data_IF_451109538703
#
_entry.id   IF_451109538703
#
_cell.length_a   1.000
_cell.length_b   1.000
_cell.length_c   1.000
_cell.angle_alpha   90.00
_cell.angle_beta   90.00
_cell.angle_gamma   90.00
#
_symmetry.space_group_name_H-M   'P 1'
#
loop_
_entity.id
_entity.type
_entity.pdbx_description
1 polymer ?
#
# COMPACT_ATOMS: atom_id res chain seq x y z
N UNK A 1 6.37 1.78 35.18
CA UNK A 1 5.25 1.65 35.77
C UNK A 1 3.95 1.42 34.76
N UNK A 2 3.23 0.20 34.81
CA UNK A 2 2.46 -0.54 33.43
C UNK A 2 1.28 0.24 33.55
N UNK A 3 0.91 1.34 33.48
CA UNK A 3 -0.64 1.44 33.75
C UNK A 3 -1.29 1.52 32.57
N UNK A 4 -2.34 1.11 31.95
CA UNK A 4 -3.15 0.91 31.42
C UNK A 4 -3.61 2.51 30.76
N UNK A 5 -3.27 2.90 29.78
CA UNK A 5 -4.71 4.42 29.09
C UNK A 5 -5.84 4.09 28.85
N UNK A 6 -6.38 4.81 28.85
CA UNK A 6 -7.48 4.84 28.29
C UNK A 6 -8.77 6.03 28.41
N UNK A 7 -8.98 6.41 27.07
CA UNK A 7 -9.57 8.17 26.92
C UNK A 7 -8.77 8.69 26.82
N UNK A 8 -7.48 8.96 26.42
CA UNK A 8 -6.80 9.90 26.15
C UNK A 8 -6.60 10.85 25.25
N UNK A 9 -7.18 11.77 25.37
CA UNK A 9 -7.43 12.95 24.22
C UNK A 9 -6.42 14.46 24.39
N UNK A 10 -5.91 14.69 23.42
CA UNK A 10 -4.96 15.64 23.15
C UNK A 10 -5.05 16.33 22.11
N UNK A 11 -5.72 17.67 22.35
CA UNK A 11 -6.57 18.40 21.36
C UNK A 11 -6.32 20.06 21.45
N UNK A 12 -5.84 20.15 20.12
CA UNK A 12 -6.03 21.68 20.33
C UNK A 12 -4.36 22.66 20.62
N UNK A 13 -3.21 21.44 21.06
CA UNK A 13 -2.22 22.09 21.29
C UNK A 13 -1.43 22.61 20.52
N UNK A 14 -0.03 23.59 20.62
CA UNK A 14 0.92 24.24 19.53
C UNK A 14 2.16 23.16 20.53
N UNK A 15 2.55 22.97 19.84
CA UNK A 15 3.84 21.96 19.84
C UNK A 15 4.86 22.30 18.91
N UNK A 16 6.07 22.99 19.75
CA UNK A 16 7.24 23.66 18.48
C UNK A 16 8.51 23.40 18.48
N UNK A 17 9.37 22.89 17.91
CA UNK A 17 11.06 22.84 18.20
C UNK A 17 11.24 21.50 19.14
N UNK A 18 10.17 20.54 18.66
CA UNK A 18 10.20 18.94 19.56
C UNK A 18 10.59 18.30 18.17
N UNK A 19 11.42 16.90 19.24
CA UNK A 19 11.78 16.33 18.02
C UNK A 19 10.41 14.58 18.33
N UNK A 20 10.14 14.83 19.29
CA UNK A 20 8.79 13.91 19.30
C UNK A 20 7.39 14.86 19.92
N UNK A 21 6.66 15.00 18.72
CA UNK A 21 5.88 16.30 19.48
C UNK A 21 4.97 15.35 20.39
N UNK A 22 4.32 14.14 19.91
CA UNK A 22 3.22 13.17 21.08
C UNK A 22 3.66 11.85 20.46
N UNK A 23 4.36 11.36 21.63
CA UNK A 23 5.20 10.40 21.83
C UNK A 23 4.03 9.29 22.77
N UNK A 24 4.01 8.30 22.65
CA UNK A 24 2.84 6.93 23.19
C UNK A 24 3.32 5.69 22.70
N UNK A 25 4.28 5.91 23.06
CA UNK A 25 5.66 4.38 22.91
C UNK A 25 5.17 3.91 24.91
N UNK A 26 4.59 2.48 24.50
CA UNK A 26 4.37 1.82 25.77
C UNK A 26 4.35 0.32 25.63
N UNK A 27 4.65 -0.10 26.53
CA UNK A 27 4.33 -1.88 26.70
C UNK A 27 3.09 -2.82 27.61
N UNK A 28 2.53 -0.98 27.60
CA UNK A 28 0.91 -1.21 28.33
C UNK A 28 -0.10 -1.21 27.53
N UNK A 29 -1.27 -1.60 27.78
CA UNK A 29 -2.51 -1.00 26.70
C UNK A 29 -2.92 -0.04 26.55
N UNK A 30 -3.55 0.49 25.71
CA UNK A 30 -3.76 1.98 25.35
C UNK A 30 -4.81 1.93 24.77
N UNK A 31 -6.22 2.48 25.11
CA UNK A 31 -7.55 2.92 24.53
C UNK A 31 -7.65 3.77 24.08
N UNK A 32 -9.20 4.06 23.27
CA UNK A 32 -9.68 4.85 22.77
C UNK A 32 -9.23 6.67 22.86
N UNK A 33 -7.75 6.82 22.43
CA UNK A 33 -6.72 7.70 22.23
C UNK A 33 -7.42 8.60 20.79
N UNK A 34 -7.84 10.04 21.16
CA UNK A 34 -8.00 11.21 19.92
C UNK A 34 -6.77 12.17 20.05
N UNK A 35 -5.78 12.33 19.19
CA UNK A 35 -5.29 13.54 18.81
C UNK A 35 -5.75 14.17 17.61
N UNK A 36 -6.35 15.38 17.97
CA UNK A 36 -6.92 16.17 16.97
C UNK A 36 -6.28 17.99 17.24
N UNK A 37 -6.91 18.80 16.41
CA UNK A 37 -6.29 20.15 16.07
C UNK A 37 -5.16 20.69 16.17
N UNK A 38 -4.19 19.55 16.65
CA UNK A 38 -3.06 20.19 16.98
C UNK A 38 -1.88 20.41 15.72
N UNK A 39 -1.10 21.72 16.16
CA UNK A 39 -0.28 21.95 15.55
C UNK A 39 1.28 21.35 15.90
N UNK A 40 2.23 20.79 15.63
CA UNK A 40 3.12 20.43 15.86
C UNK A 40 4.31 20.64 14.39
N UNK A 41 5.10 21.44 14.89
CA UNK A 41 6.88 21.56 14.43
C UNK A 41 7.79 20.54 14.68
N UNK A 42 8.48 20.32 14.08
CA UNK A 42 9.63 19.10 14.12
C UNK A 42 10.89 20.03 14.72
N UNK A 43 12.16 20.25 15.00
CA UNK A 43 12.99 21.02 15.66
C UNK A 43 13.96 21.04 14.73
N UNK A 44 14.76 22.28 14.51
CA UNK A 44 15.86 22.41 13.46
C UNK A 44 16.98 22.61 14.84
N UNK A 45 17.21 22.65 16.03
CA UNK A 45 18.11 22.99 16.59
C UNK A 45 18.93 22.20 17.64
N UNK A 46 17.67 21.14 18.16
CA UNK A 46 17.97 20.07 19.24
C UNK A 46 18.83 19.31 17.98
N UNK A 47 20.25 19.03 18.57
CA UNK A 47 21.22 18.74 18.31
C UNK A 47 21.91 17.72 18.92
N UNK A 48 21.53 16.34 18.05
CA UNK A 48 22.41 15.22 19.08
C UNK A 48 23.61 14.58 18.31
N UNK A 49 24.77 14.23 19.05
CA UNK A 49 25.56 14.18 18.05
C UNK A 49 26.55 15.54 17.05
N UNK A 50 25.98 16.22 17.40
CA UNK A 50 26.46 17.79 16.58
C UNK A 50 25.45 17.68 14.96
N UNK A 51 24.47 16.86 15.18
CA UNK A 51 23.43 16.62 14.21
C UNK A 51 22.39 17.17 14.55
N UNK A 52 21.60 17.87 13.79
CA UNK A 52 20.05 18.17 13.99
C UNK A 52 19.41 16.59 14.49
N UNK A 53 18.49 16.22 15.87
CA UNK A 53 18.16 15.33 16.66
C UNK A 53 17.07 15.07 16.05
N UNK A 54 16.87 13.73 15.62
CA UNK A 54 16.36 12.85 14.33
C UNK A 54 15.08 12.61 15.16
N UNK A 55 13.49 12.81 14.71
CA UNK A 55 11.93 13.26 14.79
C UNK A 55 12.02 11.38 14.06
N UNK A 56 11.66 10.34 15.14
CA UNK A 56 11.04 9.20 14.66
C UNK A 56 9.51 9.70 14.34
N UNK A 57 8.99 10.31 14.95
CA UNK A 57 6.76 10.65 14.68
C UNK A 57 7.24 11.89 15.18
N UNK A 58 6.57 12.87 14.28
CA UNK A 58 5.64 14.03 15.54
C UNK A 58 4.64 13.42 15.77
N UNK A 59 4.14 12.33 15.91
CA UNK A 59 3.37 11.67 16.36
C UNK A 59 3.60 9.99 16.16
N UNK A 60 4.30 9.81 17.56
CA UNK A 60 5.02 8.28 17.77
C UNK A 60 3.73 7.25 18.43
N UNK A 61 3.58 6.71 17.77
CA UNK A 61 3.07 4.84 18.22
C UNK A 61 3.70 4.20 18.23
N UNK A 62 3.68 3.97 18.98
CA UNK A 62 5.01 2.27 19.21
C UNK A 62 4.31 1.12 20.54
N UNK A 63 3.53 0.46 20.15
CA UNK A 63 3.47 -1.03 20.67
C UNK A 63 4.63 -1.70 21.19
N UNK A 64 4.02 -2.64 21.88
CA UNK A 64 5.30 -4.08 21.91
C UNK A 64 5.79 -4.40 20.57
N UNK A 65 6.70 -4.26 19.66
CA UNK A 65 7.57 -4.35 18.39
C UNK A 65 7.56 -6.21 18.21
N UNK A 66 6.99 -6.51 19.21
CA UNK A 66 7.54 -8.25 18.95
C UNK A 66 5.93 -9.25 19.41
N UNK A 67 5.08 -9.14 19.41
CA UNK A 67 4.19 -9.87 19.72
C UNK A 67 2.54 -9.61 19.61
N UNK A 68 1.96 -8.35 19.34
CA UNK A 68 0.84 -7.99 19.65
C UNK A 68 0.44 -6.42 19.05
N UNK A 69 -0.62 -6.03 18.66
CA UNK A 69 -0.82 -4.59 19.00
C UNK A 69 -1.57 -4.52 20.32
N UNK A 70 -0.84 -3.08 20.66
CA UNK A 70 -1.21 -2.99 22.35
C UNK A 70 -1.94 -1.28 22.26
N UNK A 71 -2.49 -0.83 20.83
CA UNK A 71 -3.08 0.57 20.74
C UNK A 71 -4.22 0.26 19.89
N UNK A 72 -5.31 0.61 21.02
CA UNK A 72 -6.81 0.35 20.42
C UNK A 72 -7.47 1.47 19.71
N UNK A 73 -8.34 1.49 19.00
CA UNK A 73 -9.36 2.41 18.88
C UNK A 73 -8.74 3.84 18.85
N UNK A 74 -7.54 4.02 17.97
CA UNK A 74 -7.11 5.30 17.65
C UNK A 74 -7.64 6.65 16.59
N UNK A 75 -7.84 7.70 17.28
CA UNK A 75 -8.27 9.12 15.80
C UNK A 75 -7.20 9.42 15.71
N UNK A 76 -6.64 10.24 14.88
CA UNK A 76 -5.41 11.39 14.62
C UNK A 76 -6.77 12.21 13.82
N UNK A 77 -7.22 13.68 14.01
CA UNK A 77 -7.31 14.06 12.89
C UNK A 77 -7.60 15.61 12.87
N UNK A 78 -7.68 15.92 11.92
CA UNK A 78 -7.12 17.41 11.77
C UNK A 78 -6.05 18.58 11.93
N UNK A 79 -4.62 17.65 12.29
CA UNK A 79 -3.66 17.68 13.23
C UNK A 79 -2.70 18.58 11.65
N UNK A 80 -2.07 19.35 11.62
CA UNK A 80 -1.18 20.18 11.30
C UNK A 80 0.35 19.76 11.55
N UNK A 81 1.24 18.90 10.73
CA UNK A 81 2.26 18.50 11.46
C UNK A 81 3.39 18.48 9.90
N UNK A 82 4.55 19.66 10.52
CA UNK A 82 5.44 19.96 9.54
C UNK A 82 6.80 19.70 10.58
N UNK A 83 7.81 20.22 9.08
CA UNK A 83 9.40 19.89 9.43
C UNK A 83 9.96 18.70 10.11
N UNK A 84 9.15 17.71 10.23
CA UNK A 84 9.36 16.17 10.60
C UNK A 84 10.66 15.75 9.48
N UNK A 85 11.29 14.79 10.01
CA UNK A 85 12.00 13.35 8.84
C UNK A 85 13.84 14.44 8.68
N UNK A 86 14.45 14.77 9.95
CA UNK A 86 15.58 15.45 9.54
C UNK A 86 16.98 14.12 9.63
N UNK A 87 16.33 12.87 9.85
CA UNK A 87 17.37 12.13 10.49
C UNK A 87 18.40 11.58 9.33
N UNK A 88 19.59 11.34 9.36
CA UNK A 88 20.78 11.19 8.57
C UNK A 88 21.65 10.50 8.91
N UNK A 89 21.07 9.26 9.84
CA UNK A 89 21.86 7.45 9.87
C UNK A 89 20.92 6.34 9.83
N UNK A 90 21.17 5.43 9.02
CA UNK A 90 20.31 4.87 8.21
C UNK A 90 19.43 3.91 8.64
N UNK A 91 19.22 3.98 10.02
CA UNK A 91 18.79 2.62 10.67
C UNK A 91 16.89 2.57 11.59
N UNK A 92 16.59 3.43 11.11
CA UNK A 92 15.09 3.93 11.71
C UNK A 92 14.10 4.12 10.79
N UNK A 93 12.81 3.44 11.23
CA UNK A 93 11.97 4.19 10.76
C UNK A 93 11.20 5.48 11.24
N UNK A 94 10.89 5.85 10.71
CA UNK A 94 10.57 7.34 10.91
C UNK A 94 9.21 7.87 9.64
N UNK A 95 8.14 8.55 10.20
CA UNK A 95 7.11 9.76 10.20
C UNK A 95 6.88 10.61 10.19
N UNK A 96 5.80 11.47 9.77
CA UNK A 96 5.48 12.56 10.29
C UNK A 96 4.48 12.53 11.66
N UNK A 97 3.93 10.78 10.94
CA UNK A 97 3.32 9.97 11.79
C UNK A 97 3.80 8.64 11.85
N UNK A 98 4.11 7.90 12.89
CA UNK A 98 5.12 6.68 13.11
C UNK A 98 3.64 5.63 13.41
N UNK A 99 3.36 4.67 13.01
CA UNK A 99 2.49 3.40 13.85
C UNK A 99 2.92 2.23 13.82
N UNK A 100 3.25 1.65 14.89
CA UNK A 100 3.52 0.26 15.41
C UNK A 100 2.97 -0.04 16.49
N UNK A 101 2.36 -1.57 16.00
CA UNK A 101 1.39 -2.10 17.33
C UNK A 101 -0.20 -1.17 17.04
N UNK A 102 -0.73 -1.15 16.30
CA UNK A 102 -2.16 -0.60 16.13
C UNK A 102 -3.23 -0.97 15.72
N UNK A 103 -4.12 -1.08 16.18
CA UNK A 103 -5.39 -2.01 15.99
C UNK A 103 -6.73 -0.84 16.24
N UNK A 104 -7.18 -0.84 15.03
CA UNK A 104 -8.58 0.62 14.58
C UNK A 104 -7.98 1.81 15.06
N UNK A 105 -7.64 2.25 13.65
CA UNK A 105 -6.90 3.72 13.61
C UNK A 105 -7.71 4.25 12.32
N UNK A 106 -8.28 5.53 13.00
CA UNK A 106 -8.50 6.53 11.50
C UNK A 106 -7.90 7.71 11.73
N UNK A 107 -6.97 7.91 10.79
CA UNK A 107 -6.42 8.67 10.09
C UNK A 107 -6.70 10.07 9.26
N UNK A 108 -7.57 10.96 9.49
CA UNK A 108 -8.33 11.67 8.77
C UNK A 108 -8.15 13.36 8.84
N UNK A 109 -8.03 14.33 7.91
CA UNK A 109 -8.32 15.65 7.53
C UNK A 109 -6.89 15.93 8.12
N UNK A 110 -5.85 15.40 8.39
CA UNK A 110 -4.59 15.98 8.62
C UNK A 110 -3.73 16.54 7.43
N UNK A 111 -2.91 17.59 7.98
CA UNK A 111 -1.95 17.96 6.84
C UNK A 111 -0.91 18.03 7.49
N UNK A 112 0.24 16.95 6.53
CA UNK A 112 1.88 16.04 6.88
C UNK A 112 2.69 16.99 6.21
N UNK A 113 3.45 18.31 6.20
CA UNK A 113 4.50 18.53 5.46
C UNK A 113 5.92 18.30 5.72
N UNK A 114 6.64 17.40 4.79
CA UNK A 114 7.84 17.41 5.02
C UNK A 114 8.45 18.99 4.81
N UNK A 115 9.85 19.58 4.81
CA UNK A 115 10.59 20.65 3.99
C UNK A 115 10.94 20.01 2.60
N UNK A 116 11.47 20.74 2.13
CA UNK A 116 12.31 20.65 0.75
C UNK A 116 13.65 20.24 1.05
N UNK A 117 14.26 19.59 0.70
CA UNK A 117 15.90 18.91 0.85
C UNK A 117 15.91 18.62 2.26
N UNK A 118 14.71 17.98 3.00
CA UNK A 118 15.00 16.72 3.92
C UNK A 118 15.38 15.45 4.12
N UNK A 119 16.26 15.34 4.98
CA UNK A 119 17.11 14.00 4.41
C UNK A 119 16.10 12.70 4.29
N UNK A 120 17.00 11.49 3.48
CA UNK A 120 16.54 10.12 2.97
C UNK A 120 15.73 9.39 3.67
N UNK A 121 14.85 9.32 4.81
CA UNK A 121 14.70 8.09 5.66
C UNK A 121 13.10 8.36 6.21
N UNK A 122 12.21 9.58 5.54
CA UNK A 122 10.94 9.61 6.43
C UNK A 122 9.92 9.76 5.79
N UNK A 123 9.13 9.30 6.24
CA UNK A 123 7.56 9.11 4.94
C UNK A 123 6.29 9.93 5.60
N UNK A 124 5.59 10.61 5.23
CA UNK A 124 4.35 11.27 5.64
C UNK A 124 3.83 10.17 6.88
N UNK A 125 3.39 9.39 6.72
CA UNK A 125 2.80 8.42 7.57
C UNK A 125 3.41 7.32 7.05
N UNK A 126 4.22 6.70 8.26
CA UNK A 126 4.91 5.05 8.33
C UNK A 126 4.16 4.38 8.60
N UNK A 127 3.87 3.34 8.70
CA UNK A 127 3.24 1.98 9.28
C UNK A 127 3.40 1.30 9.08
N UNK A 128 4.09 0.69 10.37
CA UNK A 128 5.09 -0.62 10.85
C UNK A 128 4.45 -2.00 11.56
N UNK A 129 5.55 -3.11 11.56
CA UNK A 129 4.88 -4.54 12.39
C UNK A 129 3.28 -4.58 13.15
N UNK A 130 2.68 -4.81 13.36
CA UNK A 130 1.78 -5.43 14.51
C UNK A 130 0.28 -4.21 13.94
N UNK A 131 0.41 -3.75 12.70
CA UNK A 131 -1.13 -2.60 12.90
C UNK A 131 -1.88 -3.51 11.40
N UNK A 132 -3.21 -3.31 12.20
CA UNK A 132 -4.38 -3.93 12.11
C UNK A 132 -5.25 -2.34 11.39
N UNK A 133 -6.45 -3.18 10.96
CA UNK A 133 -7.71 -2.16 10.18
C UNK A 133 -7.44 -0.46 10.32
N UNK A 134 -6.73 -0.37 9.50
CA UNK A 134 -6.25 1.04 9.23
C UNK A 134 -7.21 1.94 8.14
N UNK A 135 -7.37 2.88 8.55
CA UNK A 135 -8.42 3.99 7.90
C UNK A 135 -7.33 5.10 7.58
N UNK A 136 -6.88 5.49 6.48
CA UNK A 136 -6.33 7.02 6.49
C UNK A 136 -6.87 7.20 5.21
N UNK A 137 -7.71 8.51 5.36
CA UNK A 137 -8.28 9.02 4.52
C UNK A 137 -8.40 11.00 4.25
N UNK A 138 -8.92 11.41 3.05
CA UNK A 138 -8.66 13.32 3.22
C UNK A 138 -7.50 13.61 3.79
N UNK A 139 -6.21 13.13 3.72
CA UNK A 139 -5.00 13.93 4.52
C UNK A 139 -4.38 14.35 3.25
N UNK A 140 -3.64 16.04 3.33
CA UNK A 140 -3.02 16.50 2.38
C UNK A 140 -1.30 15.66 2.97
N UNK A 141 -0.88 15.02 2.23
CA UNK A 141 0.88 15.15 2.51
C UNK A 141 1.86 15.21 1.22
N UNK A 142 2.53 15.76 1.50
CA UNK A 142 4.01 16.48 0.82
C UNK A 142 5.11 15.88 1.38
N UNK A 143 5.67 14.68 0.90
CA UNK A 143 7.17 14.46 1.26
C UNK A 143 7.59 14.93 -0.15
N UNK A 144 9.53 15.12 0.30
CA UNK A 144 10.34 15.60 -0.60
C UNK A 144 10.73 14.51 -1.46
N UNK A 145 11.50 13.52 -0.77
CA UNK A 145 12.14 12.86 -0.50
C UNK A 145 12.00 10.85 -0.05
N UNK A 146 10.46 10.76 -0.35
CA UNK A 146 10.09 9.93 0.26
C UNK A 146 8.45 9.20 -0.05
N UNK A 147 8.24 8.40 0.19
CA UNK A 147 6.29 7.99 0.21
C UNK A 147 5.87 8.95 0.67
N UNK A 148 4.70 9.91 0.50
CA UNK A 148 3.50 9.93 1.21
C UNK A 148 3.51 9.54 2.36
N UNK A 149 2.84 8.06 1.80
CA UNK A 149 2.52 6.85 2.85
C UNK A 149 3.55 5.75 2.27
N UNK A 150 4.13 5.08 3.79
CA UNK A 150 4.89 3.64 3.53
C UNK A 150 4.64 2.61 4.51
N UNK A 151 4.21 1.63 4.19
CA UNK A 151 3.23 0.31 4.80
C UNK A 151 4.53 -0.93 4.86
N UNK A 152 4.88 -1.01 6.13
CA UNK A 152 6.03 -2.07 5.61
C UNK A 152 5.69 -2.98 7.11
N UNK A 153 6.56 -4.39 6.81
CA UNK A 153 6.69 -5.60 7.86
C UNK A 153 5.07 -6.26 8.08
N UNK A 154 3.77 -6.13 7.68
CA UNK A 154 2.93 -6.03 8.26
C UNK A 154 2.46 -7.61 8.09
N UNK A 155 1.89 -8.09 8.55
CA UNK A 155 1.45 -9.75 8.75
C UNK A 155 0.13 -10.08 8.60
N UNK A 156 -0.60 -11.23 8.29
CA UNK A 156 -1.63 -11.61 7.67
C UNK A 156 -2.72 -11.34 8.63
N UNK A 157 -3.73 -11.26 8.27
CA UNK A 157 -4.70 -10.42 8.79
C UNK A 157 -5.33 -8.86 8.70
N UNK A 158 -4.33 -8.06 8.21
CA UNK A 158 -3.80 -6.58 8.05
C UNK A 158 -5.42 -6.34 6.95
N UNK A 159 -5.88 -5.23 7.41
CA UNK A 159 -6.96 -4.64 6.57
C UNK A 159 -6.35 -2.98 6.51
N UNK A 160 -5.76 -2.77 5.50
CA UNK A 160 -5.94 -1.10 5.35
C UNK A 160 -6.44 -0.28 3.93
N UNK A 161 -6.93 0.80 4.66
CA UNK A 161 -7.84 1.68 3.44
C UNK A 161 -7.11 3.22 3.57
N UNK A 162 -6.99 3.36 2.44
CA UNK A 162 -5.87 5.04 2.34
C UNK A 162 -6.81 5.43 0.95
N UNK A 163 -7.93 6.43 0.85
CA UNK A 163 -8.77 6.66 0.33
C UNK A 163 -9.07 8.40 0.57
N UNK A 164 -8.87 9.01 -0.94
CA UNK A 164 -9.04 10.19 -1.01
C UNK A 164 -8.48 11.47 -0.40
N UNK A 165 -7.08 10.67 -0.26
CA UNK A 165 -5.80 11.68 -0.44
C UNK A 165 -5.44 12.22 -1.30
N UNK A 166 -4.58 13.45 -0.80
CA UNK A 166 -3.93 14.23 -1.80
C UNK A 166 -2.73 14.04 -1.42
N UNK A 167 -1.91 13.11 -2.26
CA UNK A 167 -0.34 12.81 -2.00
C UNK A 167 0.77 13.35 -2.80
N UNK A 168 1.60 13.85 -2.44
CA UNK A 168 2.99 14.68 -3.09
C UNK A 168 4.02 14.50 -2.94
N UNK A 169 4.88 13.87 -4.14
CA UNK A 169 6.56 13.54 -3.90
C UNK A 169 7.06 13.59 -4.99
N UNK A 170 8.21 14.04 -5.13
CA UNK A 170 9.04 14.00 -6.17
C UNK A 170 9.65 12.93 -6.56
N UNK A 171 10.22 12.29 -5.89
CA UNK A 171 10.92 11.31 -6.03
C UNK A 171 10.56 9.75 -5.74
N UNK A 172 9.86 9.70 -4.70
CA UNK A 172 9.15 8.11 -4.62
C UNK A 172 7.14 7.97 -5.24
N UNK A 173 7.14 6.72 -4.78
CA UNK A 173 5.40 6.14 -5.22
C UNK A 173 4.66 6.93 -3.97
N UNK A 174 3.57 7.41 -4.31
CA UNK A 174 2.43 8.08 -3.32
C UNK A 174 1.92 6.94 -2.44
N UNK A 175 2.13 5.56 -2.47
CA UNK A 175 2.05 4.72 -1.25
C UNK A 175 3.41 3.39 -1.97
N UNK A 176 4.43 3.39 -1.22
CA UNK A 176 5.06 2.29 -0.95
C UNK A 176 4.28 1.40 0.33
N UNK A 177 4.47 -0.40 -0.47
CA UNK A 177 4.25 -1.04 0.68
C UNK A 177 5.58 -2.20 0.20
N UNK A 178 5.87 -2.67 1.62
CA UNK A 178 7.25 -3.74 1.04
C UNK A 178 7.50 -4.31 2.45
N UNK A 179 7.77 -5.85 1.79
CA UNK A 179 7.37 -7.01 3.01
C UNK A 179 6.21 -7.32 3.70
N UNK A 180 5.12 -6.79 3.05
CA UNK A 180 3.77 -7.08 3.92
C UNK A 180 3.06 -8.65 3.21
N UNK A 181 1.79 -9.33 4.53
CA UNK A 181 1.07 -9.55 3.85
C UNK A 181 -0.27 -8.94 4.32
N UNK A 182 -1.17 -8.81 2.92
CA UNK A 182 -2.46 -7.72 3.50
C UNK A 182 -3.45 -8.32 2.98
N UNK A 183 -4.94 -8.63 3.65
CA UNK A 183 -6.05 -9.11 3.04
C UNK A 183 -6.65 -8.21 2.41
N UNK A 184 -6.86 -6.70 2.63
CA UNK A 184 -7.56 -5.77 1.93
C UNK A 184 -6.89 -4.63 2.21
N UNK A 185 -6.51 -4.09 0.72
CA UNK A 185 -6.30 -3.24 0.35
C UNK A 185 -6.21 -2.64 -0.72
N UNK A 186 -6.49 -1.27 -0.49
CA UNK A 186 -7.63 -0.22 -1.63
C UNK A 186 -6.49 1.22 -0.99
N UNK A 187 -6.32 1.80 -2.62
CA UNK A 187 -5.92 3.23 -2.49
C UNK A 187 -6.01 4.16 -3.54
N UNK A 188 -7.43 4.91 -3.18
CA UNK A 188 -7.59 5.53 -4.31
C UNK A 188 -7.33 7.25 -3.68
N UNK A 189 -7.47 8.13 -5.01
CA UNK A 189 -6.93 9.92 -4.30
C UNK A 189 -6.26 10.52 -5.28
N UNK A 190 -5.94 11.32 -5.45
CA UNK A 190 -5.06 12.47 -6.04
C UNK A 190 -3.60 12.06 -6.18
N UNK A 191 -2.65 11.58 -6.46
CA UNK A 191 -1.70 11.57 -6.88
C UNK A 191 -0.28 12.48 -7.51
N UNK A 192 -0.24 13.82 -7.06
CA UNK A 192 0.40 14.59 -8.03
C UNK A 192 2.19 13.45 -8.51
N UNK A 193 2.21 13.12 -9.24
CA UNK A 193 3.27 11.78 -9.93
C UNK A 193 2.58 11.77 -11.03
N UNK A 194 3.55 11.77 -12.19
CA UNK A 194 2.96 11.39 -13.49
C UNK A 194 3.41 9.10 -13.59
N UNK A 195 3.90 8.54 -12.49
CA UNK A 195 3.97 7.34 -12.10
C UNK A 195 3.28 6.95 -10.68
N UNK A 196 2.44 6.51 -10.81
CA UNK A 196 1.47 5.61 -9.93
C UNK A 196 2.65 4.39 -10.09
N UNK A 197 3.57 4.32 -10.19
CA UNK A 197 4.48 3.01 -10.02
C UNK A 197 4.08 2.22 -8.75
N UNK A 198 2.65 1.79 -8.60
CA UNK A 198 2.67 0.61 -7.97
C UNK A 198 4.22 -0.26 -8.35
N UNK A 199 5.34 0.17 -7.80
CA UNK A 199 6.47 -1.20 -7.53
C UNK A 199 6.19 -1.77 -6.62
N UNK A 200 5.15 -2.85 -6.32
CA UNK A 200 5.07 -3.41 -5.36
C UNK A 200 5.90 -4.77 -5.41
N UNK A 201 7.16 -4.36 -4.98
CA UNK A 201 8.14 -5.61 -5.20
C UNK A 201 7.73 -6.60 -3.81
N UNK A 202 7.00 -7.80 -4.28
CA UNK A 202 6.01 -8.37 -3.46
C UNK A 202 7.18 -9.91 -3.83
N UNK A 203 7.68 -9.91 -2.68
CA UNK A 203 8.90 -11.32 -2.40
C UNK A 203 7.82 -12.30 -2.08
N UNK A 204 6.64 -12.48 -1.87
CA UNK A 204 6.23 -13.57 -1.83
C UNK A 204 4.42 -13.53 -1.97
N UNK A 205 3.40 -12.22 -1.99
CA UNK A 205 2.03 -12.48 -1.28
C UNK A 205 1.12 -11.74 -1.91
N UNK A 206 -0.06 -12.45 -2.55
CA UNK A 206 -1.24 -11.91 -3.10
C UNK A 206 -1.42 -10.56 -2.40
N UNK A 207 -1.91 -9.65 -3.05
CA UNK A 207 -2.89 -8.40 -3.13
C UNK A 207 -3.90 -8.24 -4.05
N UNK A 208 -5.06 -8.87 -2.83
CA UNK A 208 -6.41 -8.78 -3.47
C UNK A 208 -6.91 -7.73 -3.00
N UNK A 209 -7.81 -6.41 -4.31
CA UNK A 209 -8.46 -5.60 -3.97
C UNK A 209 -7.89 -4.31 -4.47
N UNK A 210 -6.27 -4.12 -4.82
CA UNK A 210 -5.96 -2.91 -5.44
C UNK A 210 -6.71 -2.29 -6.35
N UNK A 211 -7.01 -1.18 -6.10
CA UNK A 211 -7.89 -0.05 -7.12
C UNK A 211 -7.59 0.98 -7.39
N UNK A 212 -6.92 1.30 -8.69
CA UNK A 212 -6.08 2.54 -8.51
C UNK A 212 -6.80 3.27 -9.34
N UNK A 213 -6.93 4.38 -8.49
CA UNK A 213 -7.84 5.66 -9.72
C UNK A 213 -6.75 6.73 -10.00
N UNK A 214 -6.84 6.57 -11.62
CA UNK A 214 -6.23 7.49 -11.77
C UNK A 214 -6.85 9.25 -11.75
N UNK A 215 -6.17 10.32 -11.61
CA UNK A 215 -6.99 11.54 -11.98
C UNK A 215 -6.80 11.83 -12.84
N UNK A 216 -7.62 12.88 -13.31
CA UNK A 216 -7.90 13.63 -14.64
C UNK A 216 -8.61 12.91 -15.81
N UNK A 217 -9.34 12.70 -15.85
CA UNK A 217 -10.36 12.49 -16.85
C UNK A 217 -10.14 11.73 -18.64
N UNK A 218 -9.04 10.52 -18.44
CA UNK A 218 -8.28 9.57 -19.02
C UNK A 218 -9.51 8.52 -18.92
N UNK A 219 -10.06 7.81 -19.15
CA UNK A 219 -10.54 6.27 -18.72
C UNK A 219 -9.49 5.59 -18.71
N UNK A 220 -9.39 5.60 -17.29
CA UNK A 220 -8.33 4.72 -16.68
C UNK A 220 -8.84 3.57 -15.83
N UNK A 221 -7.82 2.39 -16.36
CA UNK A 221 -7.79 1.28 -16.07
C UNK A 221 -7.87 1.11 -14.70
N UNK A 222 -8.52 1.13 -13.78
CA UNK A 222 -8.77 1.19 -12.47
C UNK A 222 -8.53 0.08 -11.32
N UNK A 223 -8.36 -1.20 -12.12
CA UNK A 223 -8.18 -2.69 -11.11
C UNK A 223 -7.32 -3.73 -12.19
N UNK A 224 -6.32 -3.94 -11.38
CA UNK A 224 -5.35 -5.14 -12.01
C UNK A 224 -5.41 -6.01 -10.99
N UNK A 225 -6.32 -7.36 -11.59
CA UNK A 225 -6.18 -8.71 -10.96
C UNK A 225 -5.00 -9.76 -11.45
N UNK A 226 -4.50 -10.71 -10.90
CA UNK A 226 -3.35 -11.22 -11.63
C UNK A 226 -3.88 -12.64 -10.68
N UNK A 227 -3.68 -13.26 -11.30
CA UNK A 227 -3.65 -14.88 -10.98
C UNK A 227 -3.14 -15.62 -11.62
N UNK A 228 -1.85 -16.83 -10.69
CA UNK A 228 -1.39 -18.07 -11.40
C UNK A 228 -2.25 -19.28 -11.34
N UNK A 229 -2.43 -19.66 -12.19
CA UNK A 229 -3.50 -21.11 -11.79
C UNK A 229 -2.61 -22.41 -13.17
N UNK A 230 -2.98 -23.44 -13.15
CA UNK A 230 -2.42 -24.37 -14.11
C UNK A 230 -3.12 -24.82 -15.08
N UNK A 231 -3.21 -24.93 -16.56
CA UNK A 231 -3.82 -24.51 -17.69
C UNK A 231 -3.78 -26.27 -17.65
N UNK A 232 -5.06 -26.97 -18.50
CA UNK A 232 -4.79 -27.84 -19.11
C UNK A 232 -4.13 -28.72 -19.75
N UNK A 233 -3.60 -29.86 -20.20
CA UNK A 233 -2.63 -30.11 -21.06
C UNK A 233 -3.99 -30.34 -22.75
N UNK A 234 -2.93 -29.87 -23.26
CA UNK A 234 -3.48 -30.10 -25.26
C UNK A 234 -2.68 -31.03 -25.73
N UNK A 235 -3.85 -31.83 -26.40
CA UNK A 235 -3.09 -32.76 -26.93
C UNK A 235 -3.89 -32.94 -28.66
N UNK A 236 -2.90 -32.93 -29.66
CA UNK A 236 -3.30 -32.46 -31.20
C UNK A 236 -3.87 -31.67 -31.42
N UNK A 237 -3.93 -30.54 -30.69
CA UNK A 237 -4.15 -29.23 -31.45
C UNK A 237 -4.10 -29.01 -33.09
N UNK A 238 -4.91 -29.35 -34.07
CA UNK A 238 -4.57 -28.92 -35.23
C UNK A 238 -4.08 -27.69 -35.80
N UNK A 239 -3.76 -27.22 -36.75
CA UNK A 239 -2.98 -26.22 -37.45
C UNK A 239 -4.68 -25.61 -37.75
N UNK A 240 -4.49 -24.30 -37.41
CA UNK A 240 -5.80 -23.48 -37.73
C UNK A 240 -7.03 -23.70 -36.52
N UNK A 241 -6.66 -24.31 -35.81
CA UNK A 241 -7.71 -24.56 -34.74
C UNK A 241 -7.18 -24.08 -33.32
N UNK A 242 -8.24 -23.64 -32.67
CA UNK A 242 -7.76 -22.77 -30.67
C UNK A 242 -8.77 -24.09 -30.08
N UNK A 243 -8.39 -24.22 -28.95
CA UNK A 243 -8.93 -24.70 -28.07
C UNK A 243 -9.20 -24.36 -26.56
N UNK A 244 -9.53 -24.59 -25.62
CA UNK A 244 -10.17 -23.67 -24.10
C UNK A 244 -8.63 -24.72 -23.43
N UNK A 245 -7.92 -23.43 -22.82
CA UNK A 245 -7.34 -23.78 -21.95
C UNK A 245 -7.84 -23.73 -20.57
N UNK A 246 -7.89 -23.46 -20.19
CA UNK A 246 -8.47 -23.08 -19.16
C UNK A 246 -9.95 -21.91 -18.96
N UNK A 247 -11.26 -22.37 -18.13
CA UNK A 247 -11.49 -21.52 -17.19
C UNK A 247 -11.55 -21.21 -15.62
N UNK A 248 -10.70 -20.10 -15.68
CA UNK A 248 -10.25 -20.18 -14.44
C UNK A 248 -11.24 -18.56 -13.33
N UNK A 249 -11.57 -19.11 -12.20
CA UNK A 249 -12.09 -18.35 -11.50
C UNK A 249 -11.12 -17.16 -10.74
N UNK A 250 -11.95 -15.83 -11.65
CA UNK A 250 -10.81 -14.48 -11.20
C UNK A 250 -12.17 -14.00 -10.53
N UNK A 251 -11.61 -13.23 -9.16
CA UNK A 251 -12.72 -12.51 -8.39
C UNK A 251 -12.85 -11.48 -8.85
N UNK A 252 -14.08 -10.41 -8.94
CA UNK A 252 -14.43 -9.57 -9.47
C UNK A 252 -14.32 -9.26 -11.29
N UNK A 253 -13.79 -9.69 -11.90
CA UNK A 253 -13.73 -10.28 -13.32
C UNK A 253 -15.20 -9.77 -13.99
N UNK A 254 -15.12 -8.65 -14.73
CA UNK A 254 -16.61 -8.58 -15.56
C UNK A 254 -16.45 -8.84 -16.92
N UNK A 255 -17.47 -8.40 -17.44
CA UNK A 255 -17.64 -8.90 -19.46
C UNK A 255 -17.02 -7.22 -19.44
N UNK A 256 -16.38 -7.30 -20.38
CA UNK A 256 -15.56 -5.73 -21.42
C UNK A 256 -14.52 -5.49 -20.53
N UNK A 257 -13.69 -6.21 -19.31
CA UNK A 257 -12.39 -6.25 -18.64
C UNK A 257 -11.90 -6.75 -19.85
N UNK A 258 -10.30 -6.13 -19.71
CA UNK A 258 -9.21 -6.35 -20.86
C UNK A 258 -8.33 -7.52 -19.77
N UNK A 259 -8.17 -8.74 -20.87
CA UNK A 259 -7.10 -9.68 -20.12
C UNK A 259 -5.81 -10.26 -20.74
N UNK A 260 -4.55 -9.68 -20.38
CA UNK A 260 -3.69 -10.63 -21.04
C UNK A 260 -3.09 -11.61 -19.83
N UNK A 261 -2.37 -12.31 -20.68
CA UNK A 261 -2.24 -13.69 -20.93
C UNK A 261 -0.73 -13.84 -21.09
N UNK A 262 -0.18 -14.85 -19.92
CA UNK A 262 1.03 -15.12 -20.04
C UNK A 262 0.85 -16.95 -20.12
N UNK A 263 1.66 -17.34 -20.86
CA UNK A 263 1.83 -18.89 -20.94
C UNK A 263 3.33 -19.82 -21.15
N UNK A 264 3.64 -20.62 -20.39
CA UNK A 264 4.80 -20.70 -20.19
C UNK A 264 5.58 -21.73 -21.23
N UNK A 265 4.50 -21.84 -21.79
CA UNK A 265 4.96 -23.38 -22.98
C UNK A 265 4.88 -22.50 -24.25
N UNK A 266 5.65 -21.33 -24.71
CA UNK A 266 5.62 -20.79 -25.46
C UNK A 266 6.65 -21.37 -26.77
N UNK A 267 5.68 -21.76 -27.75
CA UNK A 267 6.62 -21.89 -29.17
C UNK A 267 5.87 -21.40 -30.28
N UNK A 268 6.92 -21.13 -30.97
CA UNK A 268 6.89 -20.00 -32.35
C UNK A 268 5.46 -20.22 -32.88
N UNK A 269 4.84 -19.71 -33.19
CA UNK A 269 2.77 -19.92 -33.79
C UNK A 269 1.89 -20.15 -32.78
N UNK A 270 2.46 -20.51 -31.39
CA UNK A 270 0.98 -20.34 -30.37
C UNK A 270 0.81 -19.52 -30.06
N UNK A 271 -0.39 -18.64 -29.54
CA UNK A 271 -1.18 -17.56 -29.63
C UNK A 271 -1.89 -17.95 -28.26
N UNK A 272 -1.90 -16.89 -27.50
CA UNK A 272 -2.58 -17.16 -26.25
C UNK A 272 -3.65 -16.11 -26.05
N UNK A 273 -5.19 -15.90 -25.69
CA UNK A 273 -6.14 -14.87 -25.52
C UNK A 273 -7.08 -15.15 -24.50
N UNK A 274 -7.11 -14.11 -24.00
CA UNK A 274 -7.75 -14.28 -22.80
C UNK A 274 -9.65 -13.52 -22.34
N UNK A 275 -10.67 -13.61 -21.78
CA UNK A 275 -11.81 -12.79 -22.41
C UNK A 275 -12.76 -13.45 -21.08
N UNK A 276 -13.90 -12.12 -20.14
CA UNK A 276 -14.44 -12.78 -19.30
C UNK A 276 -15.69 -13.45 -19.90
N UNK A 277 -15.96 -14.94 -19.48
CA UNK A 277 -17.46 -15.31 -20.01
C UNK A 277 -18.47 -15.25 -19.16
N UNK A 278 -18.28 -14.63 -17.62
CA UNK A 278 -19.27 -14.56 -16.98
C UNK A 278 -18.60 -13.80 -15.79
N UNK A 279 -19.88 -13.82 -14.67
CA UNK A 279 -19.01 -13.12 -13.25
C UNK A 279 -18.33 -13.80 -12.88
N UNK A 280 -16.99 -13.12 -12.21
CA UNK A 280 -15.22 -13.73 -12.64
C UNK A 280 -14.58 -15.18 -12.82
N UNK A 281 -15.68 -14.96 -13.83
CA UNK A 281 -14.99 -16.35 -14.97
C UNK A 281 -13.86 -15.91 -16.19
N UNK A 282 -12.47 -15.56 -15.75
CA UNK A 282 -11.87 -16.16 -17.38
C UNK A 282 -11.35 -16.93 -17.98
N UNK A 283 -12.16 -17.07 -19.39
CA UNK A 283 -11.93 -18.12 -20.08
C UNK A 283 -10.56 -17.71 -20.68
N UNK A 284 -9.57 -18.37 -21.01
CA UNK A 284 -8.43 -18.99 -21.32
C UNK A 284 -7.85 -19.90 -22.87
N UNK A 285 -8.05 -19.57 -23.74
CA UNK A 285 -8.00 -20.20 -24.90
C UNK A 285 -6.76 -20.04 -25.77
N UNK A 286 -6.04 -21.03 -26.43
CA UNK A 286 -5.07 -21.41 -26.93
C UNK A 286 -5.49 -21.56 -28.50
N UNK A 287 -4.76 -21.10 -29.18
CA UNK A 287 -4.86 -20.96 -30.74
C UNK A 287 -3.60 -21.55 -31.76
N UNK A 288 -3.30 -22.42 -32.17
CA UNK A 288 -1.77 -23.25 -33.04
C UNK A 288 -2.09 -22.97 -34.31
N UNK A 289 -1.01 -21.58 -34.43
CA UNK A 289 -0.85 -20.56 -35.69
C UNK A 289 0.61 -20.97 -36.44
N UNK A 290 1.11 -22.42 -35.68
CA UNK A 290 1.88 -23.48 -36.41
C UNK A 290 2.11 -23.64 -37.29
N UNK A 291 2.78 -24.15 -37.96
CA UNK A 291 3.00 -24.79 -39.52
C UNK A 291 2.55 -26.74 -39.38
N UNK A 292 2.67 -27.13 -37.64
CA UNK A 292 2.19 -28.73 -37.42
C UNK A 292 1.48 -28.40 -36.46
N UNK A 293 1.31 -29.79 -35.92
CA UNK A 293 0.10 -30.12 -34.59
C UNK A 293 0.95 -29.45 -33.56
N UNK A 294 0.08 -29.03 -32.46
CA UNK A 294 0.76 -29.07 -31.08
C UNK A 294 0.14 -29.77 -29.70
N UNK A 295 0.89 -29.99 -29.12
CA UNK A 295 0.53 -30.78 -28.27
C UNK A 295 1.97 -30.26 -26.91
N UNK A 296 0.71 -29.90 -25.41
CA UNK A 296 2.15 -29.70 -24.38
C UNK A 296 1.15 -30.13 -23.47
N UNK A 297 1.75 -30.46 -22.01
CA UNK A 297 1.59 -30.80 -20.72
C UNK A 297 1.12 -29.75 -20.41
N UNK A 298 0.13 -30.03 -19.24
CA UNK A 298 -0.20 -28.99 -18.32
C UNK A 298 0.84 -27.93 -17.42
N UNK A 299 0.71 -26.81 -18.10
CA UNK A 299 1.50 -25.68 -17.52
C UNK A 299 1.17 -24.59 -16.86
N UNK A 300 1.47 -23.76 -16.44
CA UNK A 300 1.05 -22.62 -15.32
C UNK A 300 1.07 -21.60 -16.53
N UNK A 301 -0.74 -21.42 -16.33
CA UNK A 301 -0.91 -19.76 -17.13
C UNK A 301 -1.56 -18.66 -15.84
N UNK A 302 -0.61 -17.15 -16.36
CA UNK A 302 -0.81 -16.15 -15.81
C UNK A 302 -1.94 -15.40 -16.71
N UNK A 303 -2.79 -14.71 -16.03
CA UNK A 303 -3.65 -14.12 -16.07
C UNK A 303 -3.70 -13.08 -15.23
N UNK A 304 -3.75 -11.88 -16.40
CA UNK A 304 -4.17 -10.52 -15.83
C UNK A 304 -5.33 -9.50 -16.17
N UNK A 305 -6.09 -9.44 -15.05
CA UNK A 305 -7.52 -8.80 -15.57
C UNK A 305 -7.35 -7.06 -15.12
N UNK A 306 -7.51 -6.21 -16.61
CA UNK A 306 -7.75 -4.87 -16.07
C UNK A 306 -8.90 -4.17 -16.34
N UNK A 307 -9.70 -3.70 -15.52
CA UNK A 307 -11.18 -3.46 -15.39
C UNK A 307 -11.01 -2.10 -15.79
N UNK A 308 -12.16 -1.42 -16.83
CA UNK A 308 -12.62 -0.47 -17.49
C UNK A 308 -13.93 0.08 -16.61
N UNK A 309 -13.71 1.21 -16.60
CA UNK A 309 -14.75 1.96 -15.72
C UNK A 309 -15.41 2.82 -16.52
#
# INVERSE_FOLDING_TARGET
MSHDIKDLIISNNHIYNARNGIDLSTDSRVENVVISGNIMVGTDTDLWEGQAAANDGLILIVGNENTEPLLFNLTITGNIIRNFGKWTISSQACGGILLSGVDGASITGNTIEQPDGSQTYVAGIFINYYCHRLAISGNYIKTANKPPIHVHNLGDGTEISIIGNTLFSVTYAAVEVSSCTIDGFIVEGNAHKRTLSGYIETGTNVIDGLSLSAPYGGRGTSKHISIRTQGSSVTDLAVGASTTLINATVPGARIGDTIAVGYAGQTVGIHTFGYVTGSDTVRVEIYNASASVFSAAASTVCIDVFKHF
#
